data_IF_512527160476
#
_entry.id   IF_512527160476
#
_cell.length_a   1.000
_cell.length_b   1.000
_cell.length_c   1.000
_cell.angle_alpha   90.00
_cell.angle_beta   90.00
_cell.angle_gamma   90.00
#
_symmetry.space_group_name_H-M   'P 1'
#
loop_
_entity.id
_entity.type
_entity.pdbx_description
1 polymer ?
#
# COMPACT_ATOMS: atom_id res chain seq x y z
N UNK A 1 -3.65 28.30 -44.13
CA UNK A 1 -4.03 27.02 -43.22
C UNK A 1 -2.70 26.62 -42.74
N UNK A 2 -2.96 27.29 -41.00
CA UNK A 2 -2.04 26.87 -40.32
C UNK A 2 -1.29 25.09 -40.56
N UNK A 3 -0.08 25.18 -40.92
CA UNK A 3 1.04 23.86 -40.27
C UNK A 3 0.50 23.45 -39.15
N UNK A 4 -0.43 22.11 -39.46
CA UNK A 4 -0.55 21.05 -38.60
C UNK A 4 1.36 20.33 -38.02
N UNK A 5 1.12 20.69 -36.52
CA UNK A 5 2.49 20.65 -35.86
C UNK A 5 2.19 18.63 -36.00
N UNK A 6 3.66 18.13 -36.68
CA UNK A 6 3.71 16.93 -36.93
C UNK A 6 3.90 16.13 -35.33
N UNK A 7 2.97 14.75 -35.53
CA UNK A 7 2.84 14.49 -34.28
C UNK A 7 3.96 13.98 -33.33
N UNK A 8 5.15 13.30 -33.88
CA UNK A 8 6.52 13.50 -33.41
C UNK A 8 6.98 14.55 -32.59
N UNK A 9 6.71 16.26 -33.05
CA UNK A 9 6.44 16.87 -32.27
C UNK A 9 5.68 17.32 -31.00
N UNK A 10 4.49 17.00 -31.13
CA UNK A 10 3.69 16.62 -29.80
C UNK A 10 4.10 15.80 -28.88
N UNK A 11 4.26 14.58 -29.44
CA UNK A 11 5.15 13.71 -28.28
C UNK A 11 6.01 14.29 -27.48
N UNK A 12 7.12 14.65 -28.41
CA UNK A 12 7.84 15.00 -27.63
C UNK A 12 7.81 16.26 -26.70
N UNK A 13 6.99 17.14 -26.82
CA UNK A 13 6.31 17.88 -25.91
C UNK A 13 5.56 17.54 -24.76
N UNK A 14 5.06 16.05 -24.82
CA UNK A 14 4.50 15.17 -23.90
C UNK A 14 5.62 14.77 -22.95
N UNK A 15 6.13 14.66 -23.76
CA UNK A 15 7.33 13.29 -22.76
C UNK A 15 8.09 14.83 -21.68
N UNK A 16 7.86 16.13 -22.31
CA UNK A 16 8.71 16.98 -21.56
C UNK A 16 7.75 17.52 -20.75
N UNK A 17 6.80 17.50 -20.79
CA UNK A 17 5.28 18.27 -19.86
C UNK A 17 4.99 17.00 -19.10
N UNK A 18 5.20 15.76 -18.96
CA UNK A 18 5.27 14.80 -18.03
C UNK A 18 6.57 14.70 -17.14
N UNK A 19 7.54 14.84 -17.52
CA UNK A 19 8.97 15.29 -16.96
C UNK A 19 8.84 15.94 -16.02
N UNK A 20 8.11 17.46 -16.36
CA UNK A 20 8.18 18.23 -15.47
C UNK A 20 6.80 18.10 -14.82
N UNK A 21 6.33 17.51 -14.92
CA UNK A 21 4.90 17.17 -13.78
C UNK A 21 3.73 18.54 -14.44
N UNK A 22 3.78 18.89 -15.20
CA UNK A 22 3.29 20.01 -16.15
C UNK A 22 1.68 19.18 -16.32
N UNK A 23 1.07 18.38 -15.61
CA UNK A 23 0.16 17.32 -16.06
C UNK A 23 -1.39 18.10 -16.72
N UNK A 24 -1.53 18.96 -16.25
CA UNK A 24 -2.31 19.86 -17.21
C UNK A 24 -2.24 19.98 -18.63
N UNK A 25 -1.28 20.44 -18.91
CA UNK A 25 -0.86 20.72 -20.23
C UNK A 25 -0.26 19.20 -21.05
N UNK A 26 0.49 18.12 -20.07
CA UNK A 26 -0.30 17.04 -20.59
C UNK A 26 -0.96 16.26 -21.12
N UNK A 27 -2.16 16.57 -20.45
CA UNK A 27 -3.29 16.06 -20.92
C UNK A 27 -4.03 16.23 -22.40
N UNK A 28 -3.57 18.15 -22.43
CA UNK A 28 -4.24 18.79 -23.45
C UNK A 28 -3.23 17.96 -24.89
N UNK A 29 -1.68 18.01 -24.54
CA UNK A 29 -0.88 17.39 -25.55
C UNK A 29 -1.59 15.66 -25.70
N UNK A 30 -2.24 15.15 -25.19
CA UNK A 30 -2.52 13.77 -25.39
C UNK A 30 -4.15 14.57 -25.75
N UNK A 31 -5.13 15.41 -25.67
CA UNK A 31 -6.28 15.47 -26.35
C UNK A 31 -5.70 15.82 -28.24
N UNK A 32 -4.57 16.72 -28.21
CA UNK A 32 -4.40 17.11 -29.68
C UNK A 32 -3.61 15.70 -30.16
N UNK A 33 -3.13 15.19 -29.51
CA UNK A 33 -2.09 13.87 -30.28
C UNK A 33 -3.81 12.62 -30.62
N UNK A 34 -4.90 12.33 -29.71
CA UNK A 34 -5.76 12.13 -30.23
C UNK A 34 -6.99 12.72 -30.91
N UNK A 35 -6.46 13.83 -31.31
CA UNK A 35 -7.82 14.31 -32.12
C UNK A 35 -6.68 14.01 -33.55
N UNK A 36 -5.62 14.00 -33.88
CA UNK A 36 -4.61 13.03 -35.37
C UNK A 36 -5.11 11.71 -34.81
N UNK A 37 -4.61 10.96 -34.19
CA UNK A 37 -4.95 9.89 -34.26
C UNK A 37 -5.43 8.89 -33.18
N UNK A 38 -6.82 9.18 -33.50
CA UNK A 38 -7.95 8.45 -32.08
C UNK A 38 -7.64 7.29 -31.57
N UNK A 39 -7.02 6.33 -32.01
CA UNK A 39 -6.53 5.33 -31.53
C UNK A 39 -5.23 4.70 -31.08
N UNK A 40 -4.59 6.20 -31.02
CA UNK A 40 -2.89 5.96 -30.49
C UNK A 40 -2.54 5.66 -28.96
N UNK A 41 -2.16 4.17 -29.13
CA UNK A 41 -2.17 3.59 -27.24
C UNK A 41 -1.56 4.43 -26.24
N UNK A 42 -0.18 4.84 -27.35
CA UNK A 42 0.42 5.69 -26.13
C UNK A 42 0.25 6.82 -26.00
N UNK A 43 -0.62 7.46 -26.52
CA UNK A 43 -1.47 9.07 -26.20
C UNK A 43 -2.50 8.41 -25.26
N UNK A 44 -3.29 7.44 -25.26
CA UNK A 44 -4.11 7.12 -24.14
C UNK A 44 -4.11 6.59 -23.31
N UNK A 45 -3.19 5.87 -23.31
CA UNK A 45 -2.86 5.21 -21.94
C UNK A 45 -1.90 6.55 -21.10
N UNK A 46 -0.39 7.49 -21.73
CA UNK A 46 -0.25 8.36 -20.90
C UNK A 46 -1.55 9.60 -20.48
N UNK A 47 -2.42 9.80 -21.53
CA UNK A 47 -3.31 10.23 -20.49
C UNK A 47 -4.25 9.46 -19.24
N UNK A 48 -4.66 8.44 -19.60
CA UNK A 48 -5.03 7.83 -18.43
C UNK A 48 -4.02 7.77 -16.87
N UNK A 49 -3.20 7.26 -17.32
CA UNK A 49 -1.88 7.78 -16.02
C UNK A 49 -1.65 8.97 -15.50
N UNK A 50 -1.70 10.14 -16.48
CA UNK A 50 -1.96 11.79 -16.24
C UNK A 50 -2.86 12.06 -15.12
N UNK A 51 -4.38 11.53 -16.05
CA UNK A 51 -5.48 11.60 -15.06
C UNK A 51 -5.38 11.17 -13.75
N UNK A 52 -5.02 9.82 -13.60
CA UNK A 52 -4.96 9.39 -12.10
C UNK A 52 -3.58 9.80 -11.58
N UNK A 53 -2.86 10.87 -11.65
CA UNK A 53 -1.71 11.56 -10.94
C UNK A 53 -2.50 12.85 -10.87
N UNK A 54 -3.37 13.38 -11.59
CA UNK A 54 -4.18 14.65 -11.05
C UNK A 54 -5.66 14.28 -10.01
N UNK A 55 -5.61 12.68 -9.43
CA UNK A 55 -6.69 12.20 -8.66
C UNK A 55 -8.36 12.33 -9.69
N UNK A 56 -8.07 12.39 -10.99
CA UNK A 56 -9.09 12.79 -11.72
C UNK A 56 -9.87 11.15 -12.27
N UNK A 57 -9.88 10.23 -11.44
CA UNK A 57 -9.96 8.40 -11.36
C UNK A 57 -11.65 8.29 -12.57
N UNK A 58 -12.63 9.66 -12.23
CA UNK A 58 -13.70 9.06 -13.03
C UNK A 58 -13.32 9.32 -14.63
N UNK A 59 -12.45 10.60 -15.04
CA UNK A 59 -12.50 10.80 -16.33
C UNK A 59 -11.57 9.76 -16.61
N UNK A 60 -10.47 9.02 -16.44
CA UNK A 60 -9.59 8.03 -16.49
C UNK A 60 -10.44 7.21 -16.96
N UNK A 61 -11.27 6.73 -15.98
CA UNK A 61 -12.51 5.44 -16.30
C UNK A 61 -13.42 5.83 -17.66
N UNK A 62 -13.52 6.90 -18.07
CA UNK A 62 -14.39 7.45 -19.06
C UNK A 62 -13.52 7.40 -20.20
N UNK A 63 -12.18 7.43 -20.30
CA UNK A 63 -11.01 6.99 -20.97
C UNK A 63 -11.26 5.49 -21.79
N UNK A 64 -10.93 5.01 -20.21
CA UNK A 64 -10.76 3.65 -21.01
C UNK A 64 -11.95 2.94 -20.65
N UNK A 65 -12.84 3.31 -20.45
CA UNK A 65 -14.52 2.76 -21.13
C UNK A 65 -14.68 2.61 -22.68
N UNK A 66 -14.50 3.96 -23.26
CA UNK A 66 -14.80 4.41 -24.43
C UNK A 66 -13.84 3.96 -25.68
N UNK A 67 -12.36 3.46 -25.29
CA UNK A 67 -11.39 3.93 -26.42
C UNK A 67 -10.10 2.46 -26.55
N UNK A 68 -10.55 1.88 -25.09
CA UNK A 68 -9.47 0.12 -25.30
C UNK A 68 -10.38 -0.50 -24.74
N UNK A 69 -9.68 -1.26 -25.69
CA UNK A 69 -9.99 -2.64 -25.21
C UNK A 69 -10.45 -3.54 -23.95
N UNK A 70 -10.85 -4.64 -23.80
CA UNK A 70 -11.02 -5.14 -22.99
C UNK A 70 -9.45 -5.84 -22.44
N UNK A 71 -9.23 -5.62 -21.37
CA UNK A 71 -7.62 -6.29 -20.48
C UNK A 71 -6.71 -5.21 -20.68
N UNK A 72 -7.21 -3.97 -21.05
CA UNK A 72 -6.04 -2.94 -21.96
C UNK A 72 -6.28 -2.09 -20.36
N UNK A 73 -5.28 -1.90 -19.83
CA UNK A 73 -4.63 -0.99 -18.87
C UNK A 73 -5.36 -1.09 -17.48
N UNK A 74 -6.05 -2.70 -17.57
CA UNK A 74 -6.87 -3.46 -16.33
C UNK A 74 -6.35 -3.07 -14.89
N UNK A 75 -5.02 -2.71 -15.23
CA UNK A 75 -4.43 -2.14 -13.93
C UNK A 75 -4.81 -0.65 -13.05
N UNK A 76 -4.87 0.34 -14.43
CA UNK A 76 -5.34 1.22 -13.95
C UNK A 76 -6.89 1.46 -13.72
N UNK A 77 -7.53 0.93 -14.61
CA UNK A 77 -9.15 0.32 -14.38
C UNK A 77 -9.43 -0.01 -13.21
N UNK A 78 -8.84 -1.08 -12.53
CA UNK A 78 -9.13 -1.27 -11.52
C UNK A 78 -9.07 -0.45 -10.04
N UNK A 79 -7.40 0.38 -10.58
CA UNK A 79 -7.17 0.94 -9.68
C UNK A 79 -7.90 2.37 -9.47
N UNK A 80 -9.06 2.50 -10.56
CA UNK A 80 -9.53 3.52 -10.63
C UNK A 80 -10.77 3.51 -9.29
N UNK A 81 -11.55 2.12 -9.67
CA UNK A 81 -11.96 1.67 -8.91
C UNK A 81 -12.12 1.45 -7.65
N UNK A 82 -11.32 0.92 -7.45
CA UNK A 82 -10.45 0.91 -6.16
C UNK A 82 -10.78 2.04 -5.35
N UNK A 83 -9.67 3.30 -5.74
CA UNK A 83 -10.09 4.76 -5.06
C UNK A 83 -11.00 5.35 -5.14
N UNK A 84 -12.17 4.75 -5.69
CA UNK A 84 -13.53 5.66 -6.08
C UNK A 84 -14.74 4.30 -4.98
N UNK A 85 -14.26 3.19 -4.46
CA UNK A 85 -14.57 2.64 -3.26
C UNK A 85 -15.54 2.02 -4.25
N UNK A 86 -15.31 1.69 -5.65
CA UNK A 86 -16.29 0.22 -6.10
C UNK A 86 -15.72 -0.45 -5.71
N UNK A 87 -15.41 -1.63 -4.76
CA UNK A 87 -14.37 -2.49 -4.50
C UNK A 87 -14.72 -3.65 -5.82
N UNK A 88 -16.20 -3.73 -5.61
CA UNK A 88 -16.84 -5.37 -6.20
C UNK A 88 -16.23 -4.87 -8.00
N UNK A 89 -16.50 -3.75 -8.36
CA UNK A 89 -16.04 -3.63 -10.05
C UNK A 89 -14.61 -3.75 -10.09
N UNK A 90 -13.78 -3.03 -9.01
CA UNK A 90 -12.14 -3.36 -9.02
C UNK A 90 -11.87 -4.82 -9.39
N UNK A 91 -12.55 -5.79 -8.19
CA UNK A 91 -12.70 -7.05 -7.91
C UNK A 91 -12.86 -8.04 -9.97
N UNK A 92 -14.03 -7.34 -9.98
CA UNK A 92 -14.30 -8.20 -11.50
C UNK A 92 -13.19 -7.71 -12.37
N UNK A 93 -13.21 -6.61 -12.58
CA UNK A 93 -11.66 -6.48 -13.66
C UNK A 93 -10.43 -6.76 -13.64
N UNK A 94 -10.40 -7.43 -12.32
CA UNK A 94 -8.82 -7.85 -11.56
C UNK A 94 -9.03 -9.62 -12.06
N UNK A 95 -10.09 -10.31 -11.93
CA UNK A 95 -10.27 -11.49 -11.80
C UNK A 95 -10.79 -11.86 -13.57
N UNK A 96 -11.28 -11.31 -14.11
CA UNK A 96 -11.00 -10.96 -15.75
C UNK A 96 -9.86 -11.11 -16.04
N UNK A 97 -9.28 -10.08 -16.36
CA UNK A 97 -7.58 -10.05 -16.88
C UNK A 97 -6.69 -11.12 -15.71
N UNK A 98 -7.23 -11.52 -15.07
CA UNK A 98 -6.19 -13.22 -14.27
C UNK A 98 -6.36 -14.12 -15.45
N UNK A 99 -7.95 -13.99 -16.17
CA UNK A 99 -8.93 -15.31 -16.38
C UNK A 99 -8.16 -15.83 -18.03
N UNK A 100 -8.47 -14.69 -18.21
CA UNK A 100 -7.48 -14.41 -19.98
C UNK A 100 -6.14 -14.55 -20.46
N UNK A 101 -5.50 -15.32 -19.13
CA UNK A 101 -4.24 -15.84 -19.04
C UNK A 101 -3.15 -14.73 -19.90
N UNK A 102 -3.98 -13.39 -19.67
CA UNK A 102 -3.02 -11.69 -19.31
C UNK A 102 -1.96 -11.71 -18.62
N UNK A 103 -1.04 -11.68 -18.28
CA UNK A 103 0.15 -10.94 -17.85
C UNK A 103 -0.53 -11.32 -15.94
N UNK A 104 -0.04 -12.85 -15.47
CA UNK A 104 0.20 -12.63 -14.12
C UNK A 104 0.73 -11.87 -13.57
N UNK A 105 0.78 -10.61 -13.59
CA UNK A 105 0.88 -9.19 -12.95
C UNK A 105 1.32 -9.06 -11.46
N UNK A 106 2.24 -9.12 -10.89
CA UNK A 106 1.99 -9.18 -9.42
C UNK A 106 1.57 -8.43 -8.93
N UNK A 107 1.94 -6.84 -9.53
CA UNK A 107 0.73 -5.35 -9.01
C UNK A 107 -0.98 -5.81 -9.15
N UNK A 108 -1.25 -6.40 -10.26
CA UNK A 108 -2.59 -6.57 -10.06
C UNK A 108 -3.27 -7.82 -8.94
N UNK A 109 -1.91 -8.73 -8.44
CA UNK A 109 -2.00 -9.36 -7.23
C UNK A 109 -2.29 -8.52 -5.86
N UNK A 110 -1.01 -7.90 -6.10
CA UNK A 110 -0.93 -6.74 -5.01
C UNK A 110 -2.58 -5.98 -4.58
N UNK A 111 -3.12 -5.35 -5.78
CA UNK A 111 -4.62 -4.28 -5.98
C UNK A 111 -5.35 -5.59 -5.48
N UNK A 112 -5.45 -6.64 -5.79
CA UNK A 112 -6.58 -7.80 -5.24
C UNK A 112 -6.76 -7.49 -4.29
N UNK A 113 -5.64 -8.32 -3.47
CA UNK A 113 -5.50 -8.38 -1.90
C UNK A 113 -5.65 -7.21 -1.17
N UNK A 114 -5.63 -6.32 -1.89
CA UNK A 114 -5.87 -4.97 -0.83
C UNK A 114 -7.59 -4.64 -1.07
N UNK A 115 -7.89 -4.49 -2.51
CA UNK A 115 -9.60 -4.98 -2.58
C UNK A 115 -10.03 -5.70 -2.04
N UNK A 116 -9.85 -7.01 -1.64
CA UNK A 116 -10.32 -8.33 -0.36
C UNK A 116 -10.18 -7.78 0.71
N UNK A 117 -9.18 -7.50 1.38
CA UNK A 117 -8.84 -6.46 2.60
C UNK A 117 -9.81 -5.39 2.94
N UNK A 118 -9.81 -4.27 2.00
CA UNK A 118 -11.24 -3.76 2.31
C UNK A 118 -12.37 -4.02 1.97
N UNK A 119 -12.67 -5.12 1.68
CA UNK A 119 -14.06 -5.61 1.64
C UNK A 119 -14.55 -6.63 2.72
N UNK A 120 -13.11 -7.07 3.49
CA UNK A 120 -12.94 -7.63 5.02
C UNK A 120 -13.13 -8.87 4.16
N UNK A 121 -12.82 -9.10 3.35
CA UNK A 121 -12.74 -10.93 2.64
C UNK A 121 -10.64 -11.21 3.38
N UNK A 122 -10.94 -11.09 4.32
CA UNK A 122 -9.64 -11.77 5.03
C UNK A 122 -9.06 -13.20 4.61
N UNK A 123 -9.99 -13.78 4.38
CA UNK A 123 -9.12 -15.31 3.73
C UNK A 123 -9.00 -15.62 2.40
N UNK A 124 -9.51 -14.15 1.41
CA UNK A 124 -9.35 -14.28 -0.13
C UNK A 124 -7.72 -13.44 -0.11
N UNK A 125 -7.77 -12.24 1.06
CA UNK A 125 -6.50 -12.05 0.91
C UNK A 125 -5.72 -12.43 1.57
N UNK A 126 -5.27 -13.20 2.10
CA UNK A 126 -4.44 -13.93 2.92
C UNK A 126 -4.27 -14.91 1.96
N UNK A 127 -4.69 -15.47 0.82
CA UNK A 127 -4.40 -17.03 0.03
C UNK A 127 -3.98 -15.90 -1.33
N UNK A 128 -3.69 -14.69 -1.64
CA UNK A 128 -3.37 -14.10 -3.15
C UNK A 128 -2.15 -13.62 -1.90
N UNK A 129 -1.82 -12.95 -0.75
CA UNK A 129 -0.31 -12.66 0.06
C UNK A 129 0.52 -13.71 0.07
N UNK A 130 -0.26 -14.99 0.46
CA UNK A 130 1.08 -16.14 0.50
C UNK A 130 1.43 -16.09 -0.80
N UNK A 131 0.34 -16.83 -1.81
CA UNK A 131 0.86 -16.98 -2.79
C UNK A 131 1.94 -16.14 -3.53
N UNK A 132 1.83 -15.05 -3.26
CA UNK A 132 2.84 -13.66 -3.74
C UNK A 132 4.28 -14.15 -3.02
N UNK A 133 4.13 -14.93 -1.56
CA UNK A 133 5.44 -14.93 -0.87
C UNK A 133 6.00 -15.76 -1.16
N UNK A 134 4.92 -17.54 -2.11
CA UNK A 134 5.50 -18.43 -2.58
C UNK A 134 6.53 -18.05 -3.79
N UNK A 135 5.50 -17.42 -4.30
CA UNK A 135 6.40 -17.06 -5.85
C UNK A 135 7.68 -15.86 -5.67
N UNK A 136 8.26 -15.94 -4.51
CA UNK A 136 9.40 -15.02 -4.22
C UNK A 136 10.22 -15.18 -3.64
N UNK A 137 11.32 -15.11 -3.79
CA UNK A 137 12.60 -15.41 -2.95
C UNK A 137 12.58 -14.25 -2.10
N UNK A 138 13.10 -14.45 -0.61
CA UNK A 138 13.46 -13.80 0.52
C UNK A 138 14.49 -12.89 -0.09
N UNK A 139 15.09 -12.69 -0.75
CA UNK A 139 16.45 -12.25 -1.21
C UNK A 139 15.57 -10.73 -1.99
N UNK A 140 14.71 -10.95 -2.54
CA UNK A 140 13.47 -9.56 -2.91
C UNK A 140 13.83 -8.00 -2.69
N UNK A 141 13.66 -7.33 -3.28
CA UNK A 141 13.44 -5.65 -1.85
C UNK A 141 11.95 -5.92 -1.54
N UNK A 142 10.96 -6.39 -2.59
CA UNK A 142 9.67 -6.34 -1.71
C UNK A 142 9.11 -6.75 -0.84
N UNK A 143 9.82 -8.63 -1.08
CA UNK A 143 9.31 -9.34 0.00
C UNK A 143 9.12 -8.70 1.46
N UNK A 144 9.58 -8.17 2.37
CA UNK A 144 9.48 -7.57 3.33
C UNK A 144 7.76 -6.67 3.34
N UNK A 145 8.16 -6.17 2.24
CA UNK A 145 6.76 -5.48 2.30
C UNK A 145 5.56 -5.96 1.78
N UNK A 146 5.49 -6.91 1.46
CA UNK A 146 4.53 -8.34 1.48
C UNK A 146 4.23 -9.05 2.15
N UNK A 147 5.58 -9.26 3.08
CA UNK A 147 5.12 -10.23 4.20
C UNK A 147 4.30 -9.26 5.36
N UNK A 148 4.90 -7.92 5.35
CA UNK A 148 4.26 -7.04 6.53
C UNK A 148 2.85 -7.02 6.19
N UNK A 149 2.45 -6.72 4.95
CA UNK A 149 1.03 -6.88 4.62
C UNK A 149 0.57 -8.10 4.87
N UNK A 150 0.96 -9.26 4.56
CA UNK A 150 0.62 -10.76 4.75
C UNK A 150 0.20 -10.75 6.31
N UNK A 151 1.64 -10.10 6.99
CA UNK A 151 0.82 -10.63 8.57
C UNK A 151 0.14 -9.49 9.16
N UNK A 152 -0.13 -8.51 8.47
CA UNK A 152 -1.16 -7.49 8.94
C UNK A 152 -3.02 -8.34 8.67
N UNK A 153 -2.82 -8.83 7.87
CA UNK A 153 -3.95 -9.69 7.23
C UNK A 153 -4.65 -10.74 8.34
N UNK A 154 -3.67 -11.19 8.50
CA UNK A 154 -3.57 -12.42 9.97
C UNK A 154 -4.36 -11.92 11.42
N UNK A 155 -3.49 -10.79 11.51
CA UNK A 155 -3.96 -10.27 13.00
C UNK A 155 -5.34 -9.61 12.41
N UNK A 156 -5.94 -9.02 11.61
CA UNK A 156 -7.37 -8.75 11.10
C UNK A 156 -7.90 -9.90 10.76
N UNK A 157 -7.68 -10.71 10.32
CA UNK A 157 -8.49 -11.82 10.45
C UNK A 157 -8.58 -12.40 12.28
N UNK A 158 -7.65 -12.93 12.68
CA UNK A 158 -7.64 -13.11 14.07
C UNK A 158 -8.66 -12.13 14.92
N UNK A 159 -8.58 -10.45 14.53
CA UNK A 159 -9.27 -9.82 15.34
C UNK A 159 -10.73 -9.71 14.85
N UNK A 160 -11.08 -10.21 13.92
CA UNK A 160 -12.40 -10.50 13.15
C UNK A 160 -13.12 -12.01 14.06
N UNK A 161 -12.59 -12.72 14.80
CA UNK A 161 -12.59 -13.82 15.16
C UNK A 161 -12.54 -15.23 15.00
N UNK A 162 -12.08 -15.24 13.55
CA UNK A 162 -11.96 -15.97 12.77
C UNK A 162 -10.87 -16.98 13.02
N UNK A 163 -10.85 -18.24 12.55
CA UNK A 163 -9.04 -18.84 12.84
C UNK A 163 -8.36 -19.06 11.66
N UNK A 164 -7.46 -18.89 12.31
CA UNK A 164 -6.63 -19.18 10.93
C UNK A 164 -5.88 -20.44 10.85
N UNK A 165 -5.90 -20.90 9.39
CA UNK A 165 -5.50 -21.89 8.86
C UNK A 165 -3.81 -22.54 9.20
N UNK A 166 -3.77 -23.58 9.74
CA UNK A 166 -2.43 -24.13 10.06
C UNK A 166 -1.44 -23.62 9.12
N UNK A 167 -1.59 -23.76 8.08
CA UNK A 167 -0.36 -23.30 6.71
C UNK A 167 -0.33 -21.92 7.07
N UNK A 168 -0.83 -20.99 7.59
CA UNK A 168 -0.91 -19.49 7.68
C UNK A 168 -0.14 -19.05 8.83
N UNK A 169 -0.33 -20.07 9.70
CA UNK A 169 0.52 -19.65 11.20
C UNK A 169 1.06 -18.63 11.19
N UNK A 170 1.20 -17.53 11.78
CA UNK A 170 2.54 -16.68 12.09
C UNK A 170 3.92 -17.40 12.51
N UNK A 171 4.88 -16.80 11.85
CA UNK A 171 6.01 -17.13 11.98
C UNK A 171 6.95 -15.70 12.31
N UNK A 172 6.94 -15.99 13.46
CA UNK A 172 7.95 -14.22 14.14
C UNK A 172 8.85 -13.88 13.49
N UNK A 173 8.83 -12.72 13.15
CA UNK A 173 9.96 -12.27 12.35
C UNK A 173 10.52 -10.38 12.57
N UNK A 174 11.23 -10.17 13.05
CA UNK A 174 11.73 -9.02 13.63
C UNK A 174 12.77 -7.90 12.82
N UNK A 175 12.79 -8.91 11.44
CA UNK A 175 13.92 -7.87 10.81
C UNK A 175 13.26 -6.46 10.26
N UNK A 176 12.17 -6.33 10.50
CA UNK A 176 11.85 -4.59 10.11
C UNK A 176 10.91 -4.16 11.46
N UNK A 177 10.40 -3.42 11.73
CA UNK A 177 9.81 -2.81 12.76
C UNK A 177 8.22 -2.99 12.99
N UNK A 178 7.93 -3.33 11.15
CA UNK A 178 6.52 -3.29 11.06
C UNK A 178 6.31 -4.97 11.27
N UNK A 179 7.19 -5.56 10.71
CA UNK A 179 6.76 -6.99 10.85
C UNK A 179 7.11 -7.48 12.55
N UNK A 180 7.86 -7.12 13.10
CA UNK A 180 7.62 -7.17 14.78
C UNK A 180 6.08 -6.52 15.48
N UNK A 181 5.82 -5.43 14.95
CA UNK A 181 4.52 -4.96 15.10
C UNK A 181 3.80 -5.69 14.96
N UNK A 182 3.06 -6.14 13.35
CA UNK A 182 2.10 -7.17 12.96
C UNK A 182 2.01 -8.53 13.22
N UNK A 183 3.19 -9.04 13.82
CA UNK A 183 3.18 -10.29 14.43
C UNK A 183 2.89 -9.89 15.84
N UNK A 184 3.04 -9.18 16.64
CA UNK A 184 3.06 -8.98 17.83
C UNK A 184 1.22 -8.68 18.18
N UNK A 185 0.56 -8.02 17.16
CA UNK A 185 -0.93 -8.22 17.05
C UNK A 185 -1.84 -9.54 16.91
N UNK A 186 -1.03 -9.96 16.16
CA UNK A 186 -1.29 -11.96 16.02
C UNK A 186 -1.31 -11.95 17.48
N UNK A 187 0.12 -11.85 18.35
CA UNK A 187 -0.22 -12.58 19.29
C UNK A 187 -1.03 -12.43 20.11
N UNK A 188 -1.48 -11.01 20.23
CA UNK A 188 -2.92 -10.26 20.90
C UNK A 188 -3.69 -10.45 20.72
N UNK A 189 -4.18 -10.91 19.70
CA UNK A 189 -5.58 -11.48 18.99
C UNK A 189 -5.90 -12.48 19.47
N UNK A 190 -4.77 -13.59 19.70
CA UNK A 190 -4.93 -14.70 20.07
C UNK A 190 -4.91 -15.25 21.31
N UNK A 191 -4.78 -13.78 22.14
CA UNK A 191 -4.44 -14.16 23.89
C UNK A 191 -3.13 -14.23 24.42
N UNK A 192 -2.16 -14.29 23.37
CA UNK A 192 -0.58 -14.67 23.85
C UNK A 192 -0.25 -13.14 23.94
N UNK A 193 -0.49 -12.86 25.21
CA UNK A 193 -0.11 -11.55 25.54
C UNK A 193 1.69 -11.73 25.90
N UNK A 194 1.99 -13.11 26.33
CA UNK A 194 3.47 -12.81 26.70
C UNK A 194 4.88 -12.96 24.93
N UNK A 195 4.14 -13.59 24.64
CA UNK A 195 4.44 -13.56 22.97
C UNK A 195 4.30 -11.97 22.31
N UNK A 196 3.37 -11.10 22.26
CA UNK A 196 2.96 -9.94 22.08
C UNK A 196 4.24 -9.23 22.30
N UNK A 197 4.18 -9.00 23.77
CA UNK A 197 5.36 -8.15 25.10
C UNK A 197 6.78 -8.48 24.02
N UNK A 198 7.24 -10.22 24.23
CA UNK A 198 8.37 -10.03 23.36
C UNK A 198 8.64 -9.21 22.63
N UNK A 199 8.06 -9.43 21.41
CA UNK A 199 8.17 -8.84 20.48
C UNK A 199 8.18 -7.35 20.15
N UNK A 200 7.29 -6.70 21.12
CA UNK A 200 7.12 -5.58 21.08
C UNK A 200 8.25 -4.81 21.54
N UNK A 201 8.86 -5.44 23.06
CA UNK A 201 10.08 -5.24 23.16
C UNK A 201 11.56 -5.31 22.81
N UNK A 202 11.43 -5.95 21.89
CA UNK A 202 12.33 -6.54 21.06
C UNK A 202 12.52 -5.21 19.68
N UNK A 203 10.84 -4.81 19.60
CA UNK A 203 11.21 -3.71 18.21
C UNK A 203 11.78 -2.60 19.22
N UNK A 204 11.20 -2.24 20.19
CA UNK A 204 11.66 -1.24 20.84
C UNK A 204 12.87 -0.83 21.10
N UNK A 205 13.45 -1.85 21.31
CA UNK A 205 14.98 -1.63 22.31
C UNK A 205 15.79 -2.24 20.19
N UNK A 206 15.33 -1.77 19.62
CA UNK A 206 16.22 -1.70 17.95
C UNK A 206 15.51 -0.73 17.17
N UNK A 207 16.06 0.47 17.33
CA UNK A 207 15.72 1.74 16.71
C UNK A 207 15.72 1.69 15.31
N UNK A 208 16.99 1.13 14.84
CA UNK A 208 17.65 0.48 13.21
C UNK A 208 16.50 -0.11 12.51
N UNK A 209 15.77 -0.81 13.60
CA UNK A 209 14.78 -1.30 12.63
C UNK A 209 13.48 -0.21 12.10
N UNK A 210 13.66 0.68 12.46
CA UNK A 210 12.68 1.98 11.74
C UNK A 210 13.21 2.20 10.55
N UNK A 211 14.99 2.39 10.34
CA UNK A 211 14.79 2.81 9.16
C UNK A 211 15.73 1.95 8.44
N UNK A 212 15.40 0.88 8.43
CA UNK A 212 15.88 -0.46 7.40
C UNK A 212 15.48 -0.08 5.83
N UNK A 213 16.43 -0.49 5.23
CA UNK A 213 15.97 -0.19 3.96
C UNK A 213 14.76 -1.59 3.22
N UNK A 214 13.79 -0.83 3.64
CA UNK A 214 12.65 -1.51 3.24
C UNK A 214 11.40 -0.58 4.09
N UNK A 215 11.48 0.03 5.30
CA UNK A 215 10.71 0.95 5.83
C UNK A 215 10.51 2.22 4.76
N UNK A 216 9.28 1.68 3.62
CA UNK A 216 8.70 2.93 2.74
C UNK A 216 7.15 3.70 3.83
N UNK A 217 7.84 5.11 3.63
CA UNK A 217 6.69 5.81 3.84
C UNK A 217 5.50 5.18 4.23
N UNK A 218 4.59 4.10 2.80
CA UNK A 218 3.42 4.22 2.86
C UNK A 218 3.01 3.60 4.15
N UNK A 219 3.82 2.44 4.80
CA UNK A 219 3.07 1.60 5.53
C UNK A 219 2.74 2.59 7.08
N UNK A 220 2.92 3.92 6.93
CA UNK A 220 3.00 4.94 7.82
C UNK A 220 1.67 5.50 7.50
N UNK A 221 1.65 6.23 6.36
CA UNK A 221 -0.27 5.89 5.95
C UNK A 221 -1.05 5.37 6.46
N UNK A 222 -0.52 3.49 6.42
CA UNK A 222 -1.38 2.52 6.86
C UNK A 222 -1.72 2.78 8.41
N UNK A 223 -0.17 2.71 9.04
CA UNK A 223 -0.58 2.79 10.56
C UNK A 223 -1.30 4.42 11.53
N UNK A 224 -1.85 4.87 10.63
CA UNK A 224 -2.04 6.15 11.17
C UNK A 224 -3.81 5.95 11.69
N UNK A 225 -3.66 4.49 11.04
CA UNK A 225 -5.56 4.45 11.66
C UNK A 225 -5.13 3.27 12.76
N UNK A 226 -4.97 3.57 13.58
CA UNK A 226 -5.07 3.22 15.40
C UNK A 226 -6.26 2.63 15.58
N UNK A 227 -5.98 1.36 16.12
CA UNK A 227 -7.02 0.78 16.83
C UNK A 227 -8.36 -0.23 15.98
N UNK A 228 -8.48 -1.43 16.51
CA UNK A 228 -9.57 -2.05 16.25
C UNK A 228 -11.10 -1.62 15.65
N UNK A 229 -11.05 -0.34 16.03
CA UNK A 229 -12.82 0.25 16.32
C UNK A 229 -13.20 1.75 15.30
N UNK A 230 -11.76 2.00 14.67
CA UNK A 230 -12.02 3.28 13.75
C UNK A 230 -11.43 3.44 12.66
N UNK A 231 -12.01 3.70 11.12
CA UNK A 231 -11.86 4.39 10.36
C UNK A 231 -10.58 3.46 8.87
N UNK A 232 -11.33 3.25 8.18
CA UNK A 232 -12.03 3.86 6.94
C UNK A 232 -11.53 5.30 6.22
N UNK A 233 -10.45 5.53 5.17
CA UNK A 233 -9.83 6.11 4.34
C UNK A 233 -8.82 5.81 4.86
N UNK A 234 -8.46 6.24 3.64
CA UNK A 234 -6.60 6.29 3.07
C UNK A 234 -5.76 4.57 2.72
N UNK A 235 -6.16 4.39 1.91
CA UNK A 235 -4.76 3.24 1.12
C UNK A 235 -4.91 3.22 -0.28
N UNK A 236 -4.09 4.21 -1.00
CA UNK A 236 -3.65 4.59 -2.60
C UNK A 236 -2.27 4.64 -2.52
N UNK A 237 -1.79 3.65 -2.68
CA UNK A 237 -0.18 3.68 -2.86
C UNK A 237 0.39 3.01 -3.50
N UNK A 238 0.10 2.13 -4.82
CA UNK A 238 0.87 1.47 -5.55
C UNK A 238 1.61 2.74 -6.90
N UNK A 239 1.76 3.67 -6.66
CA UNK A 239 2.40 4.62 -7.33
C UNK A 239 3.66 5.70 -6.62
N UNK A 240 3.69 5.12 -5.40
CA UNK A 240 4.75 6.06 -4.12
C UNK A 240 5.77 5.02 -4.06
N UNK A 241 6.01 3.81 -4.55
CA UNK A 241 7.53 3.30 -4.20
C UNK A 241 8.73 3.80 -5.20
N UNK A 242 8.43 4.14 -6.22
CA UNK A 242 9.48 5.19 -7.34
C UNK A 242 9.83 6.01 -6.56
N UNK A 243 8.96 7.10 -5.91
CA UNK A 243 9.48 8.53 -5.39
C UNK A 243 10.11 8.40 -3.94
N UNK A 244 9.68 7.20 -3.48
CA UNK A 244 10.31 7.52 -1.99
C UNK A 244 11.74 6.67 -2.08
N UNK A 245 11.66 5.72 -3.32
CA UNK A 245 12.81 4.88 -3.40
C UNK A 245 14.16 6.04 -3.59
N UNK A 246 14.09 7.12 -4.26
CA UNK A 246 14.83 8.10 -4.97
C UNK A 246 15.73 9.30 -3.67
N UNK A 247 14.69 9.01 -2.47
CA UNK A 247 14.85 10.51 -1.63
C UNK A 247 15.06 9.74 -0.58
N UNK A 248 15.87 8.54 -0.04
CA UNK A 248 15.92 7.74 1.23
C UNK A 248 17.64 7.39 1.02
N UNK A 249 18.32 8.40 0.57
CA UNK A 249 19.74 8.39 0.54
C UNK A 249 20.25 8.97 1.49
N UNK A 250 20.67 9.48 2.82
CA UNK A 250 21.51 10.38 3.95
C UNK A 250 20.47 10.77 4.57
N UNK A 251 19.53 10.75 5.34
CA UNK A 251 18.88 11.49 5.98
C UNK A 251 18.88 11.06 7.76
N UNK A 252 20.02 11.88 8.82
CA UNK A 252 19.94 11.54 9.50
C UNK A 252 18.81 11.87 10.24
N UNK A 253 17.62 10.81 10.88
CA UNK A 253 16.44 11.18 11.53
C UNK A 253 17.04 11.74 13.10
N UNK A 254 16.51 12.65 13.31
CA UNK A 254 16.37 12.97 14.71
C UNK A 254 15.74 12.20 15.94
N UNK A 255 16.38 12.50 16.75
CA UNK A 255 15.62 11.42 18.32
C UNK A 255 14.36 11.36 18.29
N UNK A 256 13.81 13.19 17.62
CA UNK A 256 12.26 13.38 17.84
C UNK A 256 11.45 12.50 16.93
N UNK A 257 12.12 12.63 15.46
CA UNK A 257 11.51 11.78 14.34
C UNK A 257 11.26 10.33 14.94
N UNK A 258 12.86 9.44 15.00
CA UNK A 258 12.97 8.00 16.26
C UNK A 258 11.32 7.96 17.23
N UNK A 259 11.75 8.93 18.27
CA UNK A 259 10.42 8.88 19.05
C UNK A 259 8.75 9.22 18.58
N UNK A 260 9.14 9.57 17.68
CA UNK A 260 7.68 9.65 16.91
C UNK A 260 6.60 8.75 16.71
N UNK A 261 7.89 7.47 15.84
CA UNK A 261 7.76 6.90 14.95
C UNK A 261 7.62 5.61 15.71
N UNK A 262 8.42 5.23 17.01
CA UNK A 262 8.32 4.33 18.28
C UNK A 262 7.45 4.75 19.14
N UNK A 263 6.25 5.46 19.15
CA UNK A 263 5.20 5.82 20.00
C UNK A 263 4.10 4.80 19.68
N UNK A 264 4.02 4.61 18.12
CA UNK A 264 3.40 3.33 17.96
C UNK A 264 3.41 1.98 18.94
N UNK A 265 4.78 1.47 18.64
CA UNK A 265 4.91 0.31 19.69
C UNK A 265 4.61 0.59 21.22
N UNK A 266 5.09 1.72 21.57
CA UNK A 266 4.92 1.85 23.30
C UNK A 266 3.52 1.73 23.38
N UNK A 267 2.67 2.37 22.70
CA UNK A 267 1.30 2.80 22.68
C UNK A 267 1.08 1.08 22.59
N UNK A 268 1.21 0.50 21.69
CA UNK A 268 1.23 -0.88 21.53
C UNK A 268 1.20 -2.10 23.23
N UNK A 269 2.34 -1.49 23.60
CA UNK A 269 2.73 -2.24 24.79
C UNK A 269 2.28 -1.98 25.77
N UNK A 270 1.79 -0.92 26.04
CA UNK A 270 1.52 0.18 27.41
C UNK A 270 -0.20 -0.88 27.02
N UNK A 271 -0.87 -1.05 25.84
CA UNK A 271 -1.67 -1.61 25.71
C UNK A 271 -1.72 -3.23 26.07
N UNK A 272 -0.55 -4.06 25.94
CA UNK A 272 -0.49 -5.41 26.26
C UNK A 272 -0.22 -5.67 28.17
N UNK A 273 0.35 -4.57 28.36
CA UNK A 273 0.60 -4.65 29.83
C UNK A 273 -0.84 -4.19 30.40
N UNK A 274 -1.50 -3.46 30.17
CA UNK A 274 -2.97 -2.98 30.57
C UNK A 274 -4.26 -4.82 30.44
N UNK A 275 -3.42 -5.00 29.75
CA UNK A 275 -4.40 -6.50 29.26
C UNK A 275 -4.10 -7.37 30.01
N UNK A 276 -2.78 -7.36 30.65
CA UNK A 276 -1.81 -8.46 31.64
C UNK A 276 -2.79 -8.12 32.98
N UNK A 277 -3.05 -6.88 33.29
CA UNK A 277 -3.68 -5.83 34.38
C UNK A 277 -2.27 -5.30 35.01
N UNK A 278 -0.73 -4.85 34.44
CA UNK A 278 0.21 -3.99 34.83
C UNK A 278 -0.48 -2.67 34.43
N UNK A 279 -1.34 -1.92 35.12
CA UNK A 279 -2.28 -0.80 35.32
C UNK A 279 -1.27 0.48 35.35
N UNK A 280 -0.34 0.16 36.34
CA UNK A 280 0.78 1.30 36.62
C UNK A 280 1.55 1.68 35.65
N UNK A 281 2.16 0.66 35.12
CA UNK A 281 3.69 0.31 33.97
C UNK A 281 3.26 0.89 32.28
N UNK A 282 1.17 1.19 32.47
CA UNK A 282 0.69 0.70 31.14
C UNK A 282 0.39 2.38 31.11
N UNK A 283 0.12 2.94 32.33
CA UNK A 283 -0.42 4.13 32.37
C UNK A 283 0.99 5.31 32.42
N UNK A 284 2.30 4.68 32.53
CA UNK A 284 3.01 5.36 32.59
C UNK A 284 4.01 5.53 30.93
N UNK A 285 3.99 4.10 30.56
CA UNK A 285 4.16 4.56 28.62
C UNK A 285 3.32 5.32 28.40
N UNK A 286 1.81 4.95 28.36
CA UNK A 286 1.05 5.97 27.72
C UNK A 286 1.55 7.58 28.07
N UNK A 287 1.42 7.88 29.42
CA UNK A 287 1.92 9.53 29.22
C UNK A 287 3.11 9.87 29.17
N UNK A 288 4.38 8.64 28.70
CA UNK A 288 5.71 8.87 28.19
C UNK A 288 4.73 9.90 26.46
N UNK A 289 4.25 8.91 25.84
CA UNK A 289 4.06 9.28 24.67
C UNK A 289 3.08 10.41 24.30
N UNK A 290 1.93 10.77 25.48
CA UNK A 290 1.53 11.87 25.26
C UNK A 290 2.70 13.05 25.64
N UNK A 291 3.54 13.11 26.28
CA UNK A 291 4.85 14.18 26.68
C UNK A 291 5.53 14.17 25.34
N UNK A 292 5.69 13.33 24.64
CA UNK A 292 6.52 13.62 23.03
C UNK A 292 6.19 14.41 22.26
N UNK A 293 4.53 14.56 22.39
CA UNK A 293 3.78 15.64 21.18
C UNK A 293 3.54 16.89 21.75
N UNK A 294 4.48 17.38 22.55
CA UNK A 294 4.71 18.87 22.95
C UNK A 294 5.79 19.46 21.93
#
# INVERSE_FOLDING_TARGET
>A
MSKQEPVSQLFAELERAVSQTEYDKAIKLCDKILQLKPDDRDALHCKVITLIRLEKYQDALNVCSKKLAAGDLAFEQAYCFYRTNRLPKALEVIRTTQQEGSVDSRTLRHLEAQVNYRLEDYPACLAVYHGLLQDMSPSNDEYNDVLANYNAVKSALLFSGAELDAKYVPKDNTNTYELAYNSACAHVAQGDLAGAERLLETAKSRPSLLFGRGSSSIAWANQRNLIPFLFHFFWGGVFFSELCRSSLSDEDYSDEEIERELAVIVVQLAYVYQLRGMVAEAAELYQSVLKTKC
#
